data_IF_195548148495
#
_entry.id   IF_195548148495
#
_cell.length_a   1.000
_cell.length_b   1.000
_cell.length_c   1.000
_cell.angle_alpha   90.00
_cell.angle_beta   90.00
_cell.angle_gamma   90.00
#
_symmetry.space_group_name_H-M   'P 1'
#
loop_
_entity.id
_entity.type
_entity.pdbx_description
1 polymer ?
#
# COMPACT_ATOMS: atom_id res chain seq x y z
N UNK A 1 -23.61 -27.63 -22.00
CA UNK A 1 -22.69 -27.93 -20.85
C UNK A 1 -21.71 -27.44 -21.50
N UNK A 2 -21.07 -28.15 -22.77
CA UNK A 2 -19.55 -27.67 -23.31
C UNK A 2 -19.37 -26.51 -24.34
N UNK A 3 -20.42 -25.34 -24.57
CA UNK A 3 -20.00 -24.15 -24.46
C UNK A 3 -19.79 -23.16 -23.68
N UNK A 4 -20.35 -23.21 -22.41
CA UNK A 4 -20.27 -22.77 -21.42
C UNK A 4 -18.55 -22.75 -20.51
N UNK A 5 -18.00 -23.92 -21.06
CA UNK A 5 -16.60 -24.03 -20.11
C UNK A 5 -15.69 -23.78 -21.44
N UNK A 6 -15.98 -23.49 -22.70
CA UNK A 6 -14.91 -22.92 -23.36
C UNK A 6 -14.98 -21.23 -23.24
N UNK A 7 -16.46 -20.50 -22.27
CA UNK A 7 -16.19 -19.10 -22.32
C UNK A 7 -15.65 -18.71 -21.31
N UNK A 8 -15.38 -19.91 -20.50
CA UNK A 8 -14.96 -19.56 -19.10
C UNK A 8 -13.06 -19.54 -18.90
N UNK A 9 -12.75 -20.32 -20.11
CA UNK A 9 -10.97 -20.51 -20.20
C UNK A 9 -10.79 -19.39 -20.80
N UNK A 10 -11.23 -18.93 -21.98
CA UNK A 10 -11.12 -17.30 -23.00
C UNK A 10 -10.92 -16.45 -21.63
N UNK A 11 -11.51 -16.30 -20.67
CA UNK A 11 -11.50 -14.81 -19.80
C UNK A 11 -10.43 -15.58 -18.94
N UNK A 12 -9.81 -16.49 -18.52
CA UNK A 12 -8.88 -16.88 -17.66
C UNK A 12 -7.37 -16.97 -18.34
N UNK A 13 -6.79 -16.80 -19.41
CA UNK A 13 -5.86 -17.26 -20.04
C UNK A 13 -4.65 -15.33 -20.78
N UNK A 14 -5.89 -14.53 -20.59
CA UNK A 14 -5.41 -13.18 -20.90
C UNK A 14 -4.69 -12.75 -19.10
N UNK A 15 -5.26 -13.02 -18.57
CA UNK A 15 -4.87 -12.84 -17.05
C UNK A 15 -4.09 -13.64 -16.32
N UNK A 16 -3.72 -14.74 -16.88
CA UNK A 16 -2.58 -15.32 -16.18
C UNK A 16 -1.23 -15.09 -17.08
N UNK A 17 -1.30 -14.31 -18.02
CA UNK A 17 0.19 -14.67 -18.84
C UNK A 17 0.85 -12.90 -18.58
N UNK A 18 0.18 -12.27 -18.19
CA UNK A 18 0.48 -10.59 -17.31
C UNK A 18 1.83 -11.04 -16.35
N UNK A 19 2.12 -11.77 -15.47
CA UNK A 19 2.50 -11.62 -14.50
C UNK A 19 4.34 -11.91 -14.60
N UNK A 20 4.69 -11.48 -15.97
CA UNK A 20 5.93 -12.14 -15.97
C UNK A 20 6.90 -10.94 -16.93
N UNK A 21 5.92 -9.43 -16.23
CA UNK A 21 7.28 -8.62 -17.28
C UNK A 21 8.18 -8.26 -16.17
N UNK A 22 9.52 -8.75 -16.36
CA UNK A 22 10.63 -8.27 -16.06
C UNK A 22 11.09 -6.85 -17.13
N UNK A 23 10.62 -6.01 -16.33
CA UNK A 23 10.54 -4.17 -16.86
C UNK A 23 12.37 -4.36 -16.73
N UNK A 24 13.21 -4.43 -17.54
CA UNK A 24 14.69 -4.51 -17.66
C UNK A 24 14.81 -3.03 -18.50
N UNK A 25 14.50 -2.42 -17.39
CA UNK A 25 15.03 -0.74 -17.31
C UNK A 25 16.27 -0.62 -16.14
N UNK A 26 16.89 -0.71 -17.00
CA UNK A 26 18.18 -0.56 -15.77
C UNK A 26 18.16 1.16 -15.26
N UNK A 27 17.16 1.45 -14.27
CA UNK A 27 17.19 2.52 -13.48
C UNK A 27 18.43 2.45 -12.66
N UNK A 28 19.17 3.07 -13.33
CA UNK A 28 20.35 3.91 -12.35
C UNK A 28 20.24 4.38 -10.55
N UNK A 29 19.61 3.78 -9.93
CA UNK A 29 18.34 4.14 -8.70
C UNK A 29 20.11 3.32 -7.82
N UNK A 30 20.60 4.63 -7.36
CA UNK A 30 22.06 4.08 -5.99
C UNK A 30 20.99 4.58 -5.02
N UNK A 31 20.45 3.25 -4.36
CA UNK A 31 20.06 2.83 -3.03
C UNK A 31 21.21 3.30 -2.32
N UNK A 32 21.30 4.03 -1.24
CA UNK A 32 22.67 3.54 -0.17
C UNK A 32 22.43 2.57 0.60
N UNK A 33 22.81 1.55 0.06
CA UNK A 33 23.13 0.54 0.47
C UNK A 33 23.67 0.09 1.78
N UNK A 34 24.65 1.31 1.83
CA UNK A 34 25.82 1.00 2.91
C UNK A 34 24.94 1.20 4.75
N UNK A 35 23.72 1.87 4.81
CA UNK A 35 22.86 2.15 5.62
C UNK A 35 22.35 1.09 5.95
N UNK A 36 21.68 0.60 5.21
CA UNK A 36 20.96 -0.83 5.45
C UNK A 36 21.85 -2.43 5.59
N UNK A 37 22.84 -1.99 5.85
CA UNK A 37 23.71 -3.12 5.85
C UNK A 37 24.05 -4.50 6.88
N UNK A 38 23.66 -3.55 7.93
CA UNK A 38 23.87 -3.74 9.39
C UNK A 38 22.72 -4.69 10.19
N UNK A 39 23.37 -5.71 10.67
CA UNK A 39 22.18 -6.32 11.56
C UNK A 39 21.40 -4.82 12.91
N UNK A 40 20.27 -4.89 12.56
CA UNK A 40 19.85 -3.62 13.65
C UNK A 40 20.13 -4.58 15.16
N UNK A 41 20.80 -4.31 16.34
CA UNK A 41 20.87 -4.21 17.64
C UNK A 41 20.30 -3.77 18.37
N UNK A 42 19.29 -4.32 19.48
CA UNK A 42 18.68 -3.87 20.62
C UNK A 42 19.73 -2.15 21.22
N UNK A 43 18.80 -1.25 21.14
CA UNK A 43 19.39 -0.02 21.13
C UNK A 43 20.52 0.70 20.12
N UNK A 44 20.25 0.25 18.76
CA UNK A 44 20.60 0.90 17.61
C UNK A 44 20.02 1.15 16.65
N UNK A 45 18.32 1.35 17.03
CA UNK A 45 17.57 1.63 16.21
C UNK A 45 17.87 3.15 15.78
N UNK A 46 18.26 2.81 14.14
CA UNK A 46 18.85 3.93 13.45
C UNK A 46 17.22 4.46 13.03
N UNK A 47 17.18 5.49 14.55
CA UNK A 47 15.94 6.60 13.62
C UNK A 47 16.75 7.48 12.49
N UNK A 48 16.08 7.26 11.22
CA UNK A 48 16.16 8.38 10.57
C UNK A 48 14.94 9.80 11.02
N UNK A 49 14.58 9.82 12.15
CA UNK A 49 13.40 10.21 13.16
C UNK A 49 13.40 11.32 13.79
N UNK A 50 15.15 11.38 13.19
CA UNK A 50 15.74 12.65 14.30
C UNK A 50 15.58 14.18 13.82
N UNK A 51 14.48 14.14 14.57
CA UNK A 51 13.26 15.55 14.05
C UNK A 51 13.58 16.59 14.80
N UNK A 52 14.14 17.91 14.24
CA UNK A 52 14.51 18.99 15.03
C UNK A 52 12.86 18.97 15.95
N UNK A 53 13.84 19.16 17.94
CA UNK A 53 12.56 19.10 18.49
C UNK A 53 11.58 20.42 18.01
N UNK A 54 11.88 21.79 17.34
CA UNK A 54 10.64 22.65 16.92
C UNK A 54 10.04 22.52 16.22
N UNK A 55 10.17 21.04 15.04
CA UNK A 55 9.04 20.82 14.09
C UNK A 55 8.41 19.33 14.85
N UNK A 56 8.96 18.74 15.93
CA UNK A 56 8.20 17.64 16.77
C UNK A 56 7.24 18.47 17.10
N UNK A 57 6.84 19.31 17.71
CA UNK A 57 6.63 20.71 18.60
C UNK A 57 5.34 20.43 17.80
N UNK A 58 5.60 21.54 16.28
CA UNK A 58 5.24 21.96 15.03
C UNK A 58 3.79 20.79 14.99
N UNK A 59 4.44 19.73 14.50
CA UNK A 59 3.46 18.78 14.08
C UNK A 59 2.53 18.02 15.45
N UNK A 60 3.09 17.78 16.41
CA UNK A 60 2.12 17.54 17.70
C UNK A 60 0.98 18.51 18.25
N UNK A 61 1.30 19.76 17.69
CA UNK A 61 0.12 20.77 17.94
C UNK A 61 -0.71 20.72 16.87
N UNK A 62 -0.91 19.68 15.39
CA UNK A 62 -1.70 19.61 14.70
C UNK A 62 -2.88 19.00 15.12
N UNK A 63 -4.25 19.81 14.78
CA UNK A 63 -5.43 18.89 14.80
C UNK A 63 -5.69 18.16 13.34
N UNK A 64 -5.44 16.32 13.84
CA UNK A 64 -5.55 15.72 12.86
C UNK A 64 -7.04 15.73 11.96
N UNK A 65 -7.68 16.08 12.52
CA UNK A 65 -9.09 16.19 11.76
C UNK A 65 -9.21 17.11 10.97
N UNK A 66 -8.61 18.16 11.29
CA UNK A 66 -8.83 19.61 10.49
C UNK A 66 -7.20 20.19 9.82
N UNK A 67 -6.47 19.36 9.26
CA UNK A 67 -5.19 19.66 8.96
C UNK A 67 -5.11 20.48 7.66
N UNK A 68 -4.98 21.68 7.79
CA UNK A 68 -4.90 22.86 6.12
C UNK A 68 -3.87 22.54 5.24
N UNK A 69 -4.03 22.67 4.01
CA UNK A 69 -2.61 22.55 3.08
C UNK A 69 -1.48 23.40 3.30
N UNK A 70 -1.70 24.68 3.87
CA UNK A 70 -0.28 25.53 4.81
C UNK A 70 0.27 24.63 5.33
N UNK A 71 -0.96 23.65 6.29
CA UNK A 71 0.05 23.07 7.61
C UNK A 71 0.97 21.62 7.38
N UNK A 72 0.46 21.24 6.04
CA UNK A 72 1.15 20.14 4.67
C UNK A 72 2.32 21.12 4.52
N UNK A 73 2.06 21.65 4.23
CA UNK A 73 3.06 22.52 3.25
C UNK A 73 4.81 23.14 4.11
N UNK A 74 3.77 23.69 4.98
CA UNK A 74 4.92 24.19 6.38
C UNK A 74 5.72 23.62 7.15
N UNK A 75 4.88 22.11 7.86
CA UNK A 75 4.85 21.55 8.68
C UNK A 75 5.27 20.19 8.10
N UNK A 76 4.36 19.57 7.75
CA UNK A 76 4.31 17.67 7.34
C UNK A 76 4.97 18.04 6.20
N UNK A 77 5.73 18.65 5.61
CA UNK A 77 6.30 18.15 4.26
C UNK A 77 7.93 18.45 4.58
N UNK A 78 7.84 18.75 6.01
CA UNK A 78 9.34 18.92 6.47
C UNK A 78 9.56 17.63 7.20
N UNK A 79 8.70 16.48 7.59
CA UNK A 79 8.50 15.42 8.52
C UNK A 79 9.12 14.21 7.40
N UNK A 80 9.69 13.11 8.14
CA UNK A 80 10.08 12.30 7.64
C UNK A 80 8.87 11.33 6.87
N UNK A 81 9.03 11.04 5.94
CA UNK A 81 8.04 10.20 5.31
C UNK A 81 7.49 8.38 5.64
N UNK A 82 6.87 8.34 5.63
CA UNK A 82 6.47 6.65 5.77
C UNK A 82 6.58 6.00 4.36
N UNK A 83 6.92 4.69 4.37
CA UNK A 83 7.27 3.78 3.26
C UNK A 83 6.14 3.49 2.75
N UNK A 84 5.74 3.42 1.32
CA UNK A 84 4.63 3.15 0.51
C UNK A 84 4.79 2.28 -0.22
N UNK A 85 4.43 1.13 0.12
CA UNK A 85 4.74 -0.54 -0.30
C UNK A 85 3.54 -0.86 -1.22
N UNK A 86 3.36 -0.47 -2.74
CA UNK A 86 2.56 -0.74 -3.51
C UNK A 86 2.30 -1.96 -3.86
N UNK A 87 0.82 -2.44 -4.59
CA UNK A 87 0.37 -3.93 -4.76
C UNK A 87 0.10 -3.92 -6.58
N UNK A 88 0.17 -4.66 -7.05
CA UNK A 88 -0.02 -4.51 -8.46
C UNK A 88 -1.23 -5.57 -8.75
N UNK A 89 -2.34 -5.22 -9.50
CA UNK A 89 -2.93 -6.42 -10.02
C UNK A 89 -2.55 -7.61 -10.97
N UNK A 90 -2.96 -8.56 -11.43
CA UNK A 90 -2.48 -9.48 -12.46
C UNK A 90 -2.28 -9.53 -13.48
N UNK A 91 -2.49 -7.76 -14.37
CA UNK A 91 -2.07 -7.61 -15.44
C UNK A 91 -1.40 -6.40 -15.68
N UNK A 92 -0.23 -6.04 -16.92
CA UNK A 92 0.36 -5.19 -16.85
C UNK A 92 -0.21 -3.98 -17.14
N UNK A 93 -1.77 -3.57 -17.17
CA UNK A 93 -2.56 -2.65 -16.84
C UNK A 93 -2.50 -2.10 -15.93
N UNK A 94 -2.86 -3.30 -15.31
CA UNK A 94 -2.29 -2.78 -13.06
C UNK A 94 -1.36 -2.08 -12.45
N UNK A 95 0.08 -3.21 -13.55
CA UNK A 95 1.33 -2.58 -12.84
C UNK A 95 1.07 -0.71 -13.51
N UNK A 96 1.09 -0.57 -14.97
CA UNK A 96 0.89 0.80 -15.12
C UNK A 96 0.17 1.62 -14.25
N UNK A 97 -0.90 1.36 -14.06
CA UNK A 97 -1.64 2.51 -13.36
C UNK A 97 -1.19 2.72 -11.73
N UNK A 98 -0.67 1.52 -11.23
CA UNK A 98 -0.01 1.78 -10.17
C UNK A 98 1.24 2.21 -9.78
N UNK A 99 1.78 2.58 -11.41
CA UNK A 99 2.80 3.08 -11.47
C UNK A 99 2.65 4.57 -11.54
N UNK A 100 1.61 4.97 -12.04
CA UNK A 100 0.79 6.26 -12.47
C UNK A 100 0.76 7.11 -11.20
N UNK A 101 -0.10 5.82 -10.33
CA UNK A 101 -0.19 6.78 -9.06
C UNK A 101 0.91 6.56 -8.20
N UNK A 102 1.95 6.05 -8.26
CA UNK A 102 3.06 6.08 -7.18
C UNK A 102 4.08 7.54 -7.88
N UNK A 103 4.00 7.63 -9.64
CA UNK A 103 4.80 8.88 -9.91
C UNK A 103 3.78 10.30 -9.32
N UNK A 104 2.75 10.05 -9.24
CA UNK A 104 2.05 11.28 -8.80
C UNK A 104 2.25 11.38 -7.25
N UNK A 105 2.57 10.49 -6.53
CA UNK A 105 2.80 10.55 -5.27
C UNK A 105 4.47 11.79 -4.79
N UNK A 106 5.34 11.06 -6.24
CA UNK A 106 6.68 11.38 -6.27
C UNK A 106 6.31 12.82 -6.69
N UNK A 107 5.47 13.21 -7.28
CA UNK A 107 5.33 14.78 -8.27
C UNK A 107 4.43 15.16 -7.24
N UNK A 108 3.79 15.20 -6.27
CA UNK A 108 3.16 15.58 -5.20
C UNK A 108 4.43 15.83 -4.25
N UNK A 109 5.54 15.99 -4.38
CA UNK A 109 6.50 15.90 -3.22
C UNK A 109 7.04 14.97 -2.33
N UNK A 110 6.76 13.89 -2.43
CA UNK A 110 6.83 12.25 -1.74
C UNK A 110 7.91 11.50 -2.19
N UNK A 111 9.11 11.40 -1.26
CA UNK A 111 10.28 10.95 -1.68
C UNK A 111 10.24 9.93 -2.40
N UNK A 112 10.76 9.17 -3.52
CA UNK A 112 11.14 8.38 -4.46
C UNK A 112 11.47 7.48 -3.68
N UNK A 113 12.56 7.29 -3.23
CA UNK A 113 13.26 5.91 -2.26
C UNK A 113 12.32 5.43 -1.25
N UNK A 114 11.05 6.14 -1.11
CA UNK A 114 10.57 6.04 -0.15
C UNK A 114 8.59 5.17 -1.11
N UNK A 115 8.57 5.00 -2.17
CA UNK A 115 7.69 4.44 -3.16
C UNK A 115 7.88 3.29 -4.10
N UNK A 116 9.72 3.31 -4.11
CA UNK A 116 10.42 2.54 -4.82
C UNK A 116 10.59 1.14 -4.04
N UNK A 117 10.25 -0.13 -4.86
CA UNK A 117 11.23 -1.18 -4.37
C UNK A 117 12.72 -1.02 -5.10
N UNK A 118 13.81 -1.11 -3.69
CA UNK A 118 14.58 -1.02 -3.81
C UNK A 118 15.93 -1.71 -4.54
N UNK A 119 14.92 -3.20 -4.64
CA UNK A 119 15.62 -4.52 -5.21
C UNK A 119 15.91 -4.42 -6.64
N UNK A 120 14.94 -4.21 -7.50
CA UNK A 120 14.52 -3.55 -9.17
C UNK A 120 14.39 -2.34 -9.03
N UNK A 121 13.94 -0.87 -8.43
CA UNK A 121 13.30 0.21 -8.78
C UNK A 121 12.18 -0.06 -8.99
N UNK A 122 11.23 -0.89 -8.96
CA UNK A 122 9.90 -0.71 -9.54
C UNK A 122 9.22 -0.09 -8.38
N UNK A 123 7.82 0.38 -8.71
CA UNK A 123 7.16 1.39 -8.28
C UNK A 123 5.78 0.61 -7.61
N UNK A 124 6.14 -0.88 -7.32
CA UNK A 124 4.98 -1.82 -6.91
C UNK A 124 5.19 -3.45 -7.11
N UNK A 125 4.89 -4.33 -6.19
CA UNK A 125 5.40 -5.69 -6.10
C UNK A 125 4.23 -6.46 -6.73
N UNK A 126 4.66 -7.61 -7.41
CA UNK A 126 3.09 -8.54 -7.71
C UNK A 126 2.21 -9.02 -6.83
N UNK A 127 0.84 -8.87 -7.21
CA UNK A 127 0.13 -9.50 -6.76
C UNK A 127 0.11 -11.36 -6.02
N UNK A 128 0.75 -11.68 -7.03
CA UNK A 128 1.36 -13.18 -6.93
C UNK A 128 2.59 -13.67 -5.85
N UNK A 129 3.50 -12.80 -4.97
CA UNK A 129 4.75 -12.57 -4.00
C UNK A 129 4.14 -13.42 -3.04
N UNK A 130 4.51 -13.98 -2.19
CA UNK A 130 3.88 -14.62 -0.78
C UNK A 130 3.38 -13.71 -0.27
N UNK A 131 3.05 -13.95 0.77
CA UNK A 131 2.11 -13.13 1.44
C UNK A 131 3.26 -12.91 2.95
N UNK A 132 3.82 -14.25 3.18
CA UNK A 132 4.71 -13.91 4.73
C UNK A 132 5.87 -13.31 4.29
N UNK A 133 6.44 -13.27 3.02
CA UNK A 133 7.42 -12.69 2.13
C UNK A 133 7.46 -10.72 2.45
N UNK A 134 5.83 -10.42 1.41
CA UNK A 134 5.64 -9.29 1.91
C UNK A 134 5.50 -8.88 3.63
N UNK A 135 5.04 -9.57 4.44
CA UNK A 135 4.94 -9.06 5.96
C UNK A 135 6.72 -8.76 5.86
N UNK A 136 6.90 -10.17 5.74
CA UNK A 136 8.49 -9.92 6.48
C UNK A 136 9.22 -8.38 5.46
N UNK A 137 9.25 -8.35 4.70
CA UNK A 137 9.33 -6.66 4.55
C UNK A 137 9.03 -5.42 4.71
N UNK A 138 7.51 -5.62 5.17
CA UNK A 138 6.81 -4.73 5.98
C UNK A 138 7.52 -4.00 7.28
N UNK A 139 8.22 -5.17 7.82
CA UNK A 139 8.61 -5.62 9.12
C UNK A 139 10.14 -5.11 8.86
N UNK A 140 11.15 -5.58 8.09
CA UNK A 140 12.08 -4.82 7.61
C UNK A 140 12.17 -3.50 7.52
N UNK A 141 11.51 -2.55 7.26
CA UNK A 141 11.11 -1.29 6.94
C UNK A 141 10.73 -0.71 8.39
N UNK A 142 9.70 -1.28 8.89
CA UNK A 142 9.49 -0.56 10.08
C UNK A 142 10.24 -0.88 11.13
N UNK A 143 11.36 -1.56 11.49
CA UNK A 143 12.38 -2.21 12.28
C UNK A 143 13.34 -0.91 11.65
N UNK A 144 13.98 -0.70 10.36
CA UNK A 144 14.91 -0.02 10.04
C UNK A 144 14.33 1.64 9.91
N UNK A 145 13.51 1.90 9.87
CA UNK A 145 12.92 3.33 9.31
C UNK A 145 11.92 3.91 10.54
N UNK A 146 11.93 3.65 11.54
CA UNK A 146 10.90 4.05 12.54
C UNK A 146 9.66 4.04 12.86
N UNK A 147 9.17 3.99 10.97
CA UNK A 147 7.35 4.42 11.12
C UNK A 147 7.00 2.93 10.27
N UNK A 148 5.79 2.78 10.10
CA UNK A 148 4.75 1.65 9.84
C UNK A 148 4.75 2.13 8.01
N UNK A 149 5.15 0.95 7.39
CA UNK A 149 4.94 1.73 6.17
C UNK A 149 3.57 1.36 5.92
N UNK A 150 3.05 2.43 4.54
CA UNK A 150 1.64 2.61 4.01
C UNK A 150 1.92 1.26 3.13
N UNK A 151 0.02 0.26 3.07
CA UNK A 151 0.31 -0.16 2.31
C UNK A 151 -1.14 -0.25 1.27
N UNK A 152 -0.57 0.12 -0.15
CA UNK A 152 -1.74 0.40 -0.86
C UNK A 152 -1.90 -1.00 -2.22
N UNK A 153 -3.03 -1.40 -2.43
CA UNK A 153 -3.04 -2.74 -3.11
C UNK A 153 -4.46 -2.41 -4.61
N UNK A 154 -3.95 -3.08 -5.67
CA UNK A 154 -5.06 -2.87 -6.68
C UNK A 154 -5.38 -4.10 -7.05
N UNK A 155 -7.19 -3.90 -7.36
CA UNK A 155 -7.82 -5.74 -8.36
C UNK A 155 -6.75 -6.55 -7.13
N UNK A 156 -6.20 -7.44 -7.66
CA UNK A 156 -5.85 -8.75 -6.73
C UNK A 156 -4.47 -8.36 -5.65
N UNK A 157 -3.66 -6.99 -6.14
CA UNK A 157 -2.78 -6.51 -4.93
C UNK A 157 -3.84 -5.85 -3.96
N UNK A 158 -5.00 -5.45 -4.06
CA UNK A 158 -5.86 -4.93 -2.92
C UNK A 158 -6.40 -6.26 -2.07
N UNK A 159 -6.41 -7.30 -2.68
CA UNK A 159 -6.69 -8.53 -2.05
C UNK A 159 -5.62 -8.86 -0.62
N UNK A 160 -4.40 -8.73 -1.66
CA UNK A 160 -2.68 -9.35 -1.07
C UNK A 160 -3.05 -8.02 0.41
N UNK A 161 -3.13 -6.56 0.23
CA UNK A 161 -3.21 -6.19 0.77
C UNK A 161 -4.31 -6.52 2.03
N UNK A 162 -5.46 -7.27 2.23
CA UNK A 162 -6.26 -7.74 3.14
C UNK A 162 -5.97 -8.85 3.67
N UNK A 163 -4.76 -9.65 3.04
CA UNK A 163 -4.61 -10.96 3.37
C UNK A 163 -3.23 -11.07 4.43
N UNK A 164 -3.03 -9.88 4.10
CA UNK A 164 -1.64 -9.45 5.01
C UNK A 164 -1.84 -8.70 6.47
N UNK A 165 -2.93 -8.23 6.11
CA UNK A 165 -3.94 -8.02 7.65
C UNK A 165 -4.20 -8.85 8.07
N UNK A 166 -4.67 -9.94 7.59
CA UNK A 166 -5.49 -10.91 8.31
C UNK A 166 -3.79 -12.08 8.69
N UNK A 167 -2.56 -12.20 8.27
CA UNK A 167 -1.79 -12.77 8.74
C UNK A 167 -1.24 -12.10 10.13
N UNK A 168 -0.87 -11.01 9.91
CA UNK A 168 -0.35 -9.96 11.04
C UNK A 168 -1.53 -10.41 12.00
N UNK A 169 -2.70 -10.57 11.76
CA UNK A 169 -3.78 -11.32 13.13
C UNK A 169 -3.80 -12.21 13.44
N UNK A 170 -2.96 -13.15 13.02
CA UNK A 170 -2.67 -14.41 13.61
C UNK A 170 -3.83 -15.29 12.80
N UNK A 171 -3.89 -15.11 11.67
CA UNK A 171 -4.72 -16.22 10.76
C UNK A 171 -4.31 -17.25 10.23
N UNK A 172 -3.29 -17.20 10.03
CA UNK A 172 -2.45 -18.22 10.05
C UNK A 172 -2.48 -19.36 11.43
N UNK A 173 -2.50 -20.37 11.06
CA UNK A 173 -2.16 -21.40 12.25
C UNK A 173 -0.46 -21.43 12.34
N UNK A 174 0.68 -20.69 11.97
CA UNK A 174 1.88 -21.01 11.59
C UNK A 174 2.74 -19.46 11.86
N UNK A 175 2.82 -19.15 13.07
CA UNK A 175 3.36 -17.95 14.17
C UNK A 175 5.04 -17.94 13.40
N UNK A 176 4.87 -18.16 12.21
CA UNK A 176 6.16 -18.14 11.26
C UNK A 176 6.71 -16.56 10.30
N UNK A 177 6.21 -16.16 10.91
CA UNK A 177 6.41 -14.59 10.17
C UNK A 177 7.61 -14.40 10.22
N UNK A 178 8.70 -14.52 8.99
CA UNK A 178 10.18 -14.06 8.99
C UNK A 178 10.49 -12.94 8.67
N UNK A 179 10.89 -12.07 8.88
CA UNK A 179 12.02 -10.96 8.52
C UNK A 179 12.35 -11.20 6.72
N UNK A 180 11.91 -10.28 6.33
CA UNK A 180 12.90 -10.34 4.45
C UNK A 180 13.28 -9.34 4.29
N UNK A 181 14.73 -9.19 3.49
CA UNK A 181 15.23 -8.16 3.17
C UNK A 181 14.88 -8.16 1.84
N UNK A 182 14.47 -6.90 1.77
CA UNK A 182 14.09 -6.49 0.27
C UNK A 182 15.70 -6.20 -0.59
N UNK A 183 16.29 -5.54 -0.46
CA UNK A 183 17.51 -5.56 -0.88
C UNK A 183 18.47 -7.10 -1.44
N UNK A 184 18.50 -7.90 -0.54
CA UNK A 184 18.95 -9.59 -0.72
C UNK A 184 17.76 -10.29 -1.54
N UNK A 185 16.73 -10.06 -1.34
CA UNK A 185 15.17 -11.02 -1.66
C UNK A 185 15.63 -12.08 -0.71
N UNK A 186 15.94 -12.46 0.33
CA UNK A 186 16.27 -13.47 1.20
C UNK A 186 15.67 -13.25 2.73
N UNK A 187 15.01 -14.17 3.25
CA UNK A 187 14.86 -14.30 4.80
C UNK A 187 16.19 -13.80 5.67
N UNK A 188 16.00 -12.99 6.64
CA UNK A 188 17.08 -13.43 7.59
C UNK A 188 16.72 -14.15 8.61
N UNK A 189 16.38 -15.33 8.50
CA UNK A 189 15.71 -16.21 9.36
C UNK A 189 15.55 -15.94 10.56
N UNK A 190 14.62 -14.80 11.10
CA UNK A 190 14.38 -14.36 12.45
C UNK A 190 12.79 -13.86 12.51
N UNK A 191 12.32 -14.23 13.75
CA UNK A 191 10.49 -13.68 13.67
C UNK A 191 10.37 -12.52 14.67
N UNK A 192 11.70 -12.27 15.30
CA UNK A 192 11.41 -11.37 15.94
C UNK A 192 11.93 -9.60 15.48
N UNK A 193 11.40 -8.76 15.83
CA UNK A 193 12.08 -7.61 15.26
C UNK A 193 12.32 -6.56 16.47
N UNK A 194 13.09 -5.19 16.22
CA UNK A 194 13.20 -4.14 17.35
C UNK A 194 12.32 -3.60 17.08
N UNK A 195 11.69 -3.04 18.14
CA UNK A 195 10.38 -2.15 17.71
C UNK A 195 10.99 -0.27 17.93
N UNK A 196 10.79 -0.17 16.73
CA UNK A 196 11.44 1.33 17.10
C UNK A 196 10.83 2.53 17.67
N UNK A 197 9.92 2.76 18.41
CA UNK A 197 9.29 3.04 19.25
C UNK A 197 9.77 2.65 20.47
N UNK A 198 9.80 1.35 21.28
CA UNK A 198 9.67 0.92 22.16
C UNK A 198 10.60 0.64 22.53
N UNK A 199 11.81 0.49 21.71
CA UNK A 199 13.20 -0.03 21.99
C UNK A 199 13.29 -1.21 22.59
N UNK A 200 12.70 -2.32 21.83
CA UNK A 200 12.41 -3.59 22.75
C UNK A 200 11.68 -4.74 21.72
N UNK A 201 12.40 -5.66 22.12
CA UNK A 201 12.25 -6.89 20.77
C UNK A 201 10.63 -7.33 21.18
N UNK A 202 9.82 -7.45 19.76
CA UNK A 202 8.42 -7.81 19.75
C UNK A 202 8.50 -8.96 18.37
N UNK A 203 7.40 -9.71 18.02
CA UNK A 203 7.66 -10.62 17.26
C UNK A 203 7.05 -9.69 15.92
N UNK A 204 7.52 -10.66 14.61
CA UNK A 204 6.30 -9.93 13.47
C UNK A 204 4.90 -9.74 13.54
N UNK A 205 4.85 -11.05 13.63
CA UNK A 205 3.19 -11.31 13.98
C UNK A 205 2.71 -10.06 15.05
N UNK A 206 1.29 -9.72 15.10
CA UNK A 206 1.04 -8.63 15.63
C UNK A 206 1.40 -7.27 15.29
N UNK A 207 2.07 -7.09 14.08
CA UNK A 207 2.45 -5.69 13.84
C UNK A 207 1.68 -4.81 13.03
N UNK A 208 1.37 -3.81 13.43
CA UNK A 208 0.09 -3.00 13.18
C UNK A 208 0.61 -1.97 12.10
N UNK A 209 -0.04 -1.53 10.83
CA UNK A 209 0.07 -1.05 9.72
C UNK A 209 -0.84 0.41 10.21
N UNK A 210 -0.19 1.86 9.85
CA UNK A 210 -0.59 3.05 10.08
C UNK A 210 -2.04 3.41 9.18
N UNK A 211 -1.67 2.75 7.79
CA UNK A 211 -2.73 2.83 6.77
C UNK A 211 -2.48 2.03 5.82
N UNK A 212 -3.71 1.63 5.23
CA UNK A 212 -3.45 0.80 4.23
C UNK A 212 -4.60 0.87 3.61
N UNK A 213 -4.67 0.61 2.12
CA UNK A 213 -5.79 1.01 1.15
C UNK A 213 -6.10 -0.66 0.10
N UNK A 214 -7.36 -0.96 -0.63
CA UNK A 214 -7.60 -1.75 -1.07
C UNK A 214 -9.00 -1.58 -2.51
N UNK A 215 -8.03 -0.90 -3.45
CA UNK A 215 -8.32 -0.46 -4.72
C UNK A 215 -9.26 -1.96 -5.62
N UNK A 216 -10.42 -1.37 -6.24
CA UNK A 216 -11.41 -2.39 -7.01
C UNK A 216 -10.48 -3.73 -7.01
N UNK A 217 -10.84 -4.77 -5.49
CA UNK A 217 -10.85 -5.54 -4.62
C UNK A 217 -11.86 -6.27 -4.75
N UNK A 218 -12.45 -7.32 -5.57
CA UNK A 218 -13.55 -8.49 -5.66
C UNK A 218 -14.02 -8.71 -6.69
N UNK A 219 -15.62 -8.88 -7.09
CA UNK A 219 -16.01 -9.08 -7.99
C UNK A 219 -15.35 -10.43 -8.35
N UNK A 220 -14.70 -10.50 -9.78
CA UNK A 220 -14.47 -11.99 -10.35
C UNK A 220 -12.96 -12.24 -9.85
N UNK A 221 -12.16 -10.95 -9.58
CA UNK A 221 -11.19 -11.46 -9.06
C UNK A 221 -11.16 -12.18 -7.30
N UNK A 222 -11.47 -12.16 -7.32
CA UNK A 222 -11.69 -13.80 -5.64
C UNK A 222 -11.55 -14.84 -6.57
N UNK A 223 -12.03 -15.23 -7.80
CA UNK A 223 -12.11 -16.84 -7.91
C UNK A 223 -10.45 -16.81 -8.48
N UNK A 224 -9.58 -16.00 -8.64
CA UNK A 224 -8.33 -16.08 -9.27
C UNK A 224 -7.14 -17.04 -7.91
N UNK A 225 -6.67 -17.96 -8.47
CA UNK A 225 -5.22 -18.31 -8.02
C UNK A 225 -4.90 -17.17 -6.90
N UNK A 226 -4.48 -17.71 -5.31
CA UNK A 226 -3.69 -16.97 -4.20
C UNK A 226 -4.74 -16.84 -3.28
N UNK A 227 -6.10 -16.17 -3.65
CA UNK A 227 -7.07 -15.40 -3.25
C UNK A 227 -7.77 -16.17 -2.29
N UNK A 228 -7.82 -17.50 -2.05
CA UNK A 228 -9.10 -18.60 -1.51
C UNK A 228 -9.25 -18.11 -0.34
N UNK A 229 -8.31 -17.74 0.24
CA UNK A 229 -8.05 -17.31 1.88
C UNK A 229 -8.76 -16.06 2.54
N UNK A 230 -9.13 -15.27 1.41
CA UNK A 230 -9.48 -14.19 2.21
C UNK A 230 -10.55 -14.06 1.23
N UNK A 231 -11.40 -15.01 0.47
CA UNK A 231 -12.65 -14.62 -0.24
C UNK A 231 -14.03 -14.77 0.00
N UNK A 232 -14.17 -14.97 1.35
CA UNK A 232 -15.06 -15.03 2.24
C UNK A 232 -15.26 -13.55 3.52
N UNK A 233 -13.82 -12.81 3.53
CA UNK A 233 -13.42 -12.11 4.55
C UNK A 233 -13.05 -10.96 3.97
N UNK A 234 -13.13 -10.84 2.54
CA UNK A 234 -11.98 -9.72 2.63
C UNK A 234 -12.58 -7.83 2.38
N UNK A 235 -14.15 -8.14 2.85
CA UNK A 235 -14.36 -6.91 3.43
C UNK A 235 -14.91 -7.10 4.80
N UNK A 236 -14.14 -7.54 6.09
CA UNK A 236 -14.05 -7.45 6.89
C UNK A 236 -12.27 -6.96 7.46
N UNK A 237 -12.18 -5.71 8.32
CA UNK A 237 -10.93 -5.57 8.12
C UNK A 237 -10.69 -6.00 9.66
N UNK A 238 -9.25 -6.74 9.97
CA UNK A 238 -8.87 -6.67 11.14
C UNK A 238 -8.21 -5.54 12.23
N UNK A 239 -8.13 -4.97 13.25
CA UNK A 239 -7.17 -4.40 13.83
C UNK A 239 -5.78 -4.29 13.77
N UNK A 240 -5.15 -4.94 13.00
CA UNK A 240 -3.95 -5.00 12.63
C UNK A 240 -3.56 -4.04 11.69
N UNK A 241 -4.18 -2.81 11.08
CA UNK A 241 -4.45 -1.58 10.21
C UNK A 241 -5.04 -0.45 11.38
N UNK A 242 -4.85 0.38 11.74
CA UNK A 242 -5.01 1.37 12.41
C UNK A 242 -6.42 2.14 11.45
N UNK A 243 -6.10 2.63 10.24
CA UNK A 243 -6.74 3.26 9.05
C UNK A 243 -6.65 2.24 7.59
N UNK A 244 -8.15 2.38 7.31
CA UNK A 244 -8.31 1.38 6.22
C UNK A 244 -9.51 1.91 5.18
N UNK A 245 -8.81 2.57 3.97
CA UNK A 245 -9.69 2.63 2.71
C UNK A 245 -9.62 1.96 1.80
N UNK A 246 -11.24 1.28 1.52
CA UNK A 246 -11.51 0.42 0.46
C UNK A 246 -12.55 1.18 -0.92
N UNK A 247 -11.98 1.17 -1.92
CA UNK A 247 -12.14 1.82 -3.12
C UNK A 247 -13.10 0.72 -4.19
N UNK A 248 -14.12 1.16 -4.06
CA UNK A 248 -15.23 0.18 -5.47
C UNK A 248 -15.63 0.87 -6.41
N UNK A 249 -15.50 0.39 -7.92
CA UNK A 249 -16.56 1.24 -9.13
C UNK A 249 -17.46 0.56 -9.31
N UNK A 250 -18.69 1.47 -9.92
CA UNK A 250 -19.47 1.36 -10.39
C UNK A 250 -19.58 0.48 -11.71
N UNK A 251 -20.41 -0.66 -12.16
CA UNK A 251 -20.23 -1.03 -13.21
C UNK A 251 -18.73 -2.18 -13.46
N UNK A 252 -17.96 -2.31 -12.34
CA UNK A 252 -16.54 -2.62 -12.63
C UNK A 252 -17.06 -4.69 -12.00
N UNK A 253 -16.90 -5.32 -12.74
CA UNK A 253 -17.48 -6.82 -12.62
C UNK A 253 -15.99 -7.69 -12.12
N UNK A 254 -14.87 -7.44 -12.72
CA UNK A 254 -13.53 -7.47 -11.98
C UNK A 254 -13.31 -7.24 -10.38
N UNK A 255 -13.41 -6.03 -10.44
CA UNK A 255 -12.81 -5.72 -8.60
C UNK A 255 -14.15 -5.38 -7.84
N UNK A 256 -15.53 -5.54 -8.41
CA UNK A 256 -16.18 -4.68 -7.27
C UNK A 256 -17.96 -6.29 -7.56
N UNK A 257 -18.22 -6.64 -5.98
CA UNK A 257 -18.65 -7.66 -6.20
C UNK A 257 -20.46 -6.32 -6.33
N UNK A 258 -20.97 -7.65 -7.23
CA UNK A 258 -22.01 -7.47 -8.05
C UNK A 258 -22.09 -6.09 -8.61
N UNK A 259 -21.25 -6.15 -9.53
CA UNK A 259 -21.15 -4.94 -10.28
C UNK A 259 -20.32 -3.35 -9.73
N UNK A 260 -20.55 -3.62 -8.15
CA UNK A 260 -20.80 -1.92 -7.34
C UNK A 260 -22.16 -1.86 -8.12
N UNK A 261 -23.12 -2.09 -7.89
CA UNK A 261 -24.28 -1.73 -8.25
C UNK A 261 -25.02 -1.65 -6.87
N UNK A 262 -24.44 -2.50 -5.73
CA UNK A 262 -25.40 -2.62 -4.92
C UNK A 262 -23.63 -2.29 -3.65
N UNK A 263 -24.22 -1.09 -2.91
CA UNK A 263 -23.20 -1.02 -1.89
C UNK A 263 -23.09 -1.83 -0.39
N UNK A 264 -24.19 -2.41 -0.31
CA UNK A 264 -23.88 -3.65 0.97
C UNK A 264 -22.67 -4.76 0.83
N UNK A 265 -22.34 -5.40 -0.55
CA UNK A 265 -22.02 -6.08 -0.54
C UNK A 265 -20.00 -5.96 -0.89
N UNK A 266 -19.97 -4.47 -1.17
CA UNK A 266 -18.84 -3.35 -1.24
C UNK A 266 -18.89 -3.39 -0.13
N UNK A 267 -18.66 -2.77 0.70
CA UNK A 267 -18.88 -2.48 1.89
C UNK A 267 -18.02 -2.75 2.93
N UNK A 268 -16.50 -2.50 3.22
CA UNK A 268 -15.83 -2.94 3.72
C UNK A 268 -16.43 -2.40 5.32
N UNK A 269 -15.70 -3.35 6.00
CA UNK A 269 -16.20 -3.03 7.95
C UNK A 269 -15.46 -3.60 9.10
N UNK A 270 -15.23 -2.74 9.97
CA UNK A 270 -13.78 -2.77 10.88
C UNK A 270 -14.46 -4.54 11.60
N UNK A 271 -13.45 -5.42 12.08
CA UNK A 271 -13.56 -6.59 13.27
C UNK A 271 -13.68 -5.89 14.60
N UNK A 272 -13.02 -4.74 14.66
CA UNK A 272 -12.69 -4.36 15.99
C UNK A 272 -12.67 -2.63 15.75
N UNK A 273 -11.47 -2.26 16.41
CA UNK A 273 -11.29 -1.08 16.43
C UNK A 273 -10.82 -0.37 15.24
N UNK A 274 -10.24 -0.76 13.97
CA UNK A 274 -9.81 -0.22 12.78
C UNK A 274 -11.11 0.52 12.29
N UNK A 275 -10.52 2.09 12.05
CA UNK A 275 -11.08 3.24 11.23
C UNK A 275 -11.43 2.15 9.69
N UNK A 276 -12.42 2.23 9.68
CA UNK A 276 -12.83 1.51 8.19
C UNK A 276 -13.42 2.48 7.52
N UNK A 277 -13.08 2.76 6.24
CA UNK A 277 -13.67 3.57 5.27
C UNK A 277 -14.28 2.87 3.98
N UNK A 278 -14.95 3.35 3.35
CA UNK A 278 -15.54 2.59 1.99
C UNK A 278 -16.34 3.14 0.70
N UNK A 279 -15.33 3.63 0.22
CA UNK A 279 -15.70 4.86 -1.25
C UNK A 279 -15.99 3.99 -2.06
N UNK A 280 -17.35 4.84 -2.95
CA UNK A 280 -17.58 3.91 -4.05
C UNK A 280 -17.11 5.40 -5.34
N UNK A 281 -17.02 4.81 -6.40
CA UNK A 281 -16.37 5.73 -7.49
C UNK A 281 -17.53 5.48 -8.99
N UNK A 282 -17.24 6.72 -9.38
CA UNK A 282 -18.21 6.27 -10.40
C UNK A 282 -17.75 6.72 -11.70
N UNK A 283 -17.61 6.05 -12.64
CA UNK A 283 -16.62 6.48 -14.18
C UNK A 283 -15.37 6.19 -14.11
N UNK A 284 -14.68 5.60 -15.00
CA UNK A 284 -13.60 4.85 -15.36
C UNK A 284 -13.61 3.25 -15.72
N UNK A 285 -12.29 2.55 -15.61
CA UNK A 285 -12.59 1.31 -15.81
C UNK A 285 -11.58 0.75 -14.77
N UNK A 286 -12.03 -0.77 -14.46
CA UNK A 286 -11.30 -1.56 -13.45
C UNK A 286 -9.80 -1.47 -13.32
N UNK A 287 -8.74 -1.33 -14.88
CA UNK A 287 -7.76 -1.42 -15.01
C UNK A 287 -6.82 0.57 -15.09
N UNK A 288 -7.78 1.48 -15.14
CA UNK A 288 -7.42 3.00 -15.08
C UNK A 288 -7.87 3.58 -13.56
N UNK A 289 -8.30 2.57 -12.82
CA UNK A 289 -8.65 3.23 -11.48
C UNK A 289 -7.53 4.06 -10.63
N UNK A 290 -6.38 2.80 -10.37
CA UNK A 290 -5.33 3.65 -9.85
C UNK A 290 -4.46 5.04 -10.40
N UNK A 291 -4.60 5.07 -12.28
CA UNK A 291 -4.06 5.65 -12.84
C UNK A 291 -4.82 7.65 -12.51
N UNK A 292 -4.27 7.70 -12.12
CA UNK A 292 -4.19 9.43 -11.53
C UNK A 292 -4.13 10.37 -13.05
N UNK A 293 -4.17 9.89 -14.07
CA UNK A 293 -4.13 11.29 -14.93
C UNK A 293 -5.39 12.08 -15.05
N UNK A 294 -6.72 11.21 -14.57
CA UNK A 294 -7.89 11.74 -14.58
C UNK A 294 -7.70 13.34 -13.28
N UNK A 295 -7.38 12.43 -11.97
CA UNK A 295 -7.37 13.24 -11.16
C UNK A 295 -6.31 14.52 -11.60
N UNK A 296 -4.92 14.53 -12.24
CA UNK A 296 -4.34 15.57 -12.24
C UNK A 296 -5.49 16.55 -13.77
N UNK A 297 -6.30 15.97 -14.24
CA UNK A 297 -7.78 16.94 -14.99
C UNK A 297 -8.64 18.06 -14.24
N UNK A 298 -8.74 17.17 -12.95
CA UNK A 298 -9.64 18.15 -12.23
C UNK A 298 -9.07 19.10 -11.62
N UNK A 299 -9.61 20.49 -11.47
CA UNK A 299 -9.09 21.89 -11.22
C UNK A 299 -8.62 21.70 -10.01
N UNK A 300 -9.02 21.38 -8.95
CA UNK A 300 -8.37 21.36 -7.47
C UNK A 300 -7.28 20.48 -7.78
N UNK A 301 -7.10 19.50 -8.29
CA UNK A 301 -6.06 18.83 -8.10
C UNK A 301 -4.56 19.63 -8.92
N UNK A 302 -4.93 20.42 -10.05
CA UNK A 302 -3.93 21.17 -10.72
C UNK A 302 -3.50 22.08 -10.01
N UNK A 303 -4.56 22.53 -8.98
CA UNK A 303 -3.99 23.50 -8.39
C UNK A 303 -3.38 23.09 -7.27
N UNK A 304 -3.40 22.59 -6.44
CA UNK A 304 -2.64 21.69 -5.66
C UNK A 304 -1.42 21.26 -6.36
N UNK A 305 -1.44 20.71 -7.48
CA UNK A 305 -0.01 20.20 -7.77
C UNK A 305 1.04 21.50 -8.48
N UNK A 306 0.11 22.84 -8.85
CA UNK A 306 0.76 23.77 -8.96
C UNK A 306 1.47 24.98 -8.21
N UNK A 307 0.90 24.46 -7.03
CA UNK A 307 1.08 25.17 -5.77
C UNK A 307 2.87 24.32 -4.75
N UNK A 308 2.54 23.14 -5.62
CA UNK A 308 3.67 22.29 -4.73
C UNK A 308 5.31 22.48 -5.68
N UNK A 309 6.05 23.03 -4.60
CA UNK A 309 7.43 23.39 -5.38
C UNK A 309 7.84 21.85 -5.44
N UNK A 310 8.85 21.27 -6.01
CA UNK A 310 9.72 20.01 -6.41
C UNK A 310 10.29 19.81 -5.00
N UNK A 311 10.99 20.65 -4.66
CA UNK A 311 11.72 20.97 -3.70
C UNK A 311 11.42 20.47 -2.36
N UNK A 312 10.33 20.52 -1.87
CA UNK A 312 9.32 20.51 -0.68
C UNK A 312 9.41 18.50 -0.61
N UNK A 313 9.66 18.31 0.33
CA UNK A 313 9.66 17.14 0.83
C UNK A 313 8.02 16.67 1.27
N UNK A 314 7.01 16.15 0.68
CA UNK A 314 5.56 16.13 1.09
C UNK A 314 5.43 14.89 1.78
N UNK A 315 5.15 14.74 3.25
CA UNK A 315 4.51 13.99 3.52
C UNK A 315 3.40 13.66 3.14
N UNK A 316 2.69 12.78 2.18
CA UNK A 316 0.89 12.34 1.97
C UNK A 316 0.58 12.32 3.46
N UNK A 317 -0.31 13.12 3.75
CA UNK A 317 -1.26 12.71 4.65
C UNK A 317 -2.41 12.26 4.12
N UNK A 318 -3.73 12.18 5.06
CA UNK A 318 -4.55 11.41 4.78
C UNK A 318 -5.43 12.40 4.40
N UNK A 319 -5.06 13.92 4.20
CA UNK A 319 -6.28 14.59 3.32
C UNK A 319 -5.62 14.93 2.17
N UNK A 320 -4.56 15.00 1.87
CA UNK A 320 -4.60 15.12 0.08
C UNK A 320 -5.22 13.50 -0.41
N UNK A 321 -4.59 12.24 0.23
CA UNK A 321 -5.95 11.18 -0.12
C UNK A 321 -7.06 11.60 0.08
N UNK A 322 -7.93 12.14 1.41
CA UNK A 322 -9.25 12.56 1.63
C UNK A 322 -9.87 13.17 0.48
N UNK A 323 -9.28 14.32 0.41
CA UNK A 323 -9.64 15.15 -0.96
C UNK A 323 -9.45 14.52 -2.43
N UNK A 324 -8.46 14.31 -2.50
CA UNK A 324 -8.22 13.94 -4.07
C UNK A 324 -9.42 12.34 -4.35
N UNK A 325 -9.75 11.61 -3.29
CA UNK A 325 -10.76 10.67 -3.41
C UNK A 325 -12.05 10.81 -3.02
N UNK A 326 -12.27 12.02 -2.02
CA UNK A 326 -13.86 12.32 -1.88
C UNK A 326 -13.82 11.89 -0.83
N UNK A 327 -13.03 11.11 -0.02
CA UNK A 327 -13.24 10.71 1.31
C UNK A 327 -13.44 11.64 2.63
#
# INVERSE_FOLDING_TARGET
MKKLTQVFCLCIIPVLTGCGYTINEQYNYRYNQDSYNHPVKPGEVQNDLDLDPSLEDRILALDPENISEDQVRDILSLAPAPRIINFHGGTSSAYKSMESLSRFFVSMGYPENRVRNPADGTFSYSCLRDVREMIGIIAWYYEREGMSPIIIGHSQGGMLVVKILYYLNGSDNNNELMVWNPLKEESEKRYMIIDPIENRERPVAGLRIGYASSIAAGGHTRLLVNQWDVVFRLRTIPDTVEEFSGFYLTWDSAGSDYFGLLDSPNRYRPAGLARVHTIKLSGGSHFSLPDVRHLAELPETRQLISNYRPDNRTVLNDEIIKREFNI
#
